data_IF_532086468960
#
_entry.id   IF_532086468960
#
_cell.length_a   1.000
_cell.length_b   1.000
_cell.length_c   1.000
_cell.angle_alpha   90.00
_cell.angle_beta   90.00
_cell.angle_gamma   90.00
#
_symmetry.space_group_name_H-M   'P 1'
#
loop_
_entity.id
_entity.type
_entity.pdbx_description
1 polymer ?
#
# COMPACT_ATOMS: atom_id res chain seq x y z
N UNK A 1 -11.11 -19.93 -65.38
CA UNK A 1 -9.86 -18.99 -65.02
C UNK A 1 -10.17 -18.95 -63.20
N UNK A 2 -9.31 -19.67 -62.61
CA UNK A 2 -9.78 -19.56 -60.87
C UNK A 2 -8.47 -18.56 -60.60
N UNK A 3 -8.37 -17.51 -60.14
CA UNK A 3 -7.02 -17.24 -59.89
C UNK A 3 -7.07 -17.08 -58.37
N UNK A 4 -5.93 -17.75 -57.80
CA UNK A 4 -5.84 -18.63 -56.23
C UNK A 4 -4.70 -16.92 -55.71
N UNK A 5 -5.42 -16.39 -54.64
CA UNK A 5 -4.81 -15.10 -54.43
C UNK A 5 -3.88 -16.26 -53.00
N UNK A 6 -2.80 -16.15 -52.78
CA UNK A 6 -1.61 -16.55 -52.13
C UNK A 6 -1.76 -15.59 -50.59
N UNK A 7 -1.73 -15.96 -49.75
CA UNK A 7 -1.77 -15.17 -48.57
C UNK A 7 -0.04 -14.56 -48.36
N UNK A 8 0.04 -13.58 -48.01
CA UNK A 8 0.72 -12.97 -47.58
C UNK A 8 1.47 -13.16 -46.21
N UNK A 9 2.57 -14.30 -45.92
CA UNK A 9 3.53 -14.78 -44.75
C UNK A 9 3.40 -13.83 -44.32
N UNK A 10 4.20 -12.75 -44.70
CA UNK A 10 4.70 -11.58 -44.16
C UNK A 10 3.61 -10.96 -42.54
N UNK A 11 2.41 -10.69 -43.63
CA UNK A 11 1.33 -10.37 -42.32
C UNK A 11 1.53 -11.53 -41.00
N UNK A 12 1.17 -12.87 -41.42
CA UNK A 12 1.30 -13.71 -40.45
C UNK A 12 2.34 -13.60 -39.43
N UNK A 13 3.74 -13.41 -39.81
CA UNK A 13 4.61 -13.12 -38.88
C UNK A 13 4.86 -12.17 -38.01
N UNK A 14 4.36 -11.26 -38.21
CA UNK A 14 3.74 -9.69 -37.66
C UNK A 14 2.83 -9.43 -37.09
N UNK A 15 1.58 -10.38 -37.18
CA UNK A 15 0.58 -10.49 -35.69
C UNK A 15 0.98 -11.75 -34.78
N UNK A 16 2.09 -12.44 -35.83
CA UNK A 16 2.30 -13.49 -34.14
C UNK A 16 3.26 -12.84 -33.57
N UNK A 17 4.59 -12.13 -33.70
CA UNK A 17 5.00 -11.15 -33.03
C UNK A 17 4.41 -9.93 -32.14
N UNK A 18 3.31 -9.53 -32.64
CA UNK A 18 2.46 -8.58 -31.53
C UNK A 18 1.85 -9.38 -31.09
N UNK A 19 1.44 -10.78 -30.86
CA UNK A 19 0.47 -11.38 -29.82
C UNK A 19 1.50 -12.26 -29.35
N UNK A 20 2.92 -12.61 -29.90
CA UNK A 20 3.82 -13.07 -28.30
C UNK A 20 4.20 -11.71 -27.72
N UNK A 21 4.12 -10.68 -27.85
CA UNK A 21 4.40 -9.38 -27.01
C UNK A 21 3.12 -9.04 -26.53
N UNK A 22 2.20 -9.20 -26.19
CA UNK A 22 0.93 -9.21 -25.80
C UNK A 22 0.80 -10.32 -24.76
N UNK A 23 1.25 -11.18 -25.09
CA UNK A 23 1.64 -12.91 -24.36
C UNK A 23 2.55 -12.23 -23.06
N UNK A 24 3.39 -11.83 -23.34
CA UNK A 24 4.70 -11.93 -22.49
C UNK A 24 4.66 -10.51 -21.51
N UNK A 25 3.97 -9.59 -22.20
CA UNK A 25 3.47 -8.57 -20.97
C UNK A 25 2.14 -8.86 -20.26
N UNK A 26 1.58 -9.55 -20.18
CA UNK A 26 0.94 -10.20 -19.22
C UNK A 26 1.66 -11.00 -18.06
N UNK A 27 2.38 -11.52 -18.62
CA UNK A 27 3.92 -12.35 -17.45
C UNK A 27 4.58 -11.93 -16.54
N UNK A 28 4.49 -11.06 -16.54
CA UNK A 28 4.96 -9.63 -15.26
C UNK A 28 3.35 -9.22 -14.46
N UNK A 29 2.62 -9.90 -14.11
CA UNK A 29 1.64 -9.74 -13.13
C UNK A 29 2.73 -9.95 -11.63
N UNK A 30 3.20 -8.55 -11.52
CA UNK A 30 4.20 -8.67 -9.90
C UNK A 30 2.86 -8.89 -8.91
N UNK A 31 3.43 -10.34 -8.96
CA UNK A 31 2.36 -10.80 -8.11
C UNK A 31 3.02 -11.28 -6.51
N UNK A 32 3.21 -9.53 -5.99
CA UNK A 32 3.47 -8.91 -4.71
C UNK A 32 2.35 -10.04 -4.07
N UNK A 33 1.29 -10.79 -3.24
CA UNK A 33 0.82 -11.06 -2.65
C UNK A 33 1.37 -12.34 -2.67
N UNK A 34 1.54 -13.42 -4.02
CA UNK A 34 1.79 -14.33 -4.10
C UNK A 34 3.66 -14.78 -3.22
N UNK A 35 4.22 -13.55 -3.82
CA UNK A 35 5.57 -13.48 -3.48
C UNK A 35 5.86 -13.04 -1.75
N UNK A 36 4.54 -12.36 -1.26
CA UNK A 36 4.30 -12.57 0.09
C UNK A 36 4.32 -13.77 1.24
N UNK A 37 3.27 -14.29 0.24
CA UNK A 37 2.93 -15.59 0.84
C UNK A 37 3.62 -16.72 1.15
N UNK A 38 4.50 -16.83 0.33
CA UNK A 38 5.84 -17.73 0.66
C UNK A 38 6.54 -17.60 1.63
N UNK A 39 7.12 -16.08 1.50
CA UNK A 39 7.97 -15.88 2.61
C UNK A 39 7.25 -15.59 3.97
N UNK A 40 6.02 -15.53 4.12
CA UNK A 40 4.87 -15.78 5.52
C UNK A 40 5.22 -17.26 6.16
N UNK A 41 4.88 -18.13 5.04
CA UNK A 41 4.62 -19.88 5.43
C UNK A 41 5.65 -19.90 6.20
N UNK A 42 7.21 -19.44 5.35
CA UNK A 42 8.38 -19.80 5.63
C UNK A 42 9.05 -18.86 6.76
N UNK A 43 8.31 -17.40 7.37
CA UNK A 43 9.10 -16.82 8.52
C UNK A 43 8.22 -17.24 9.88
N UNK A 44 6.75 -17.30 9.17
CA UNK A 44 5.53 -16.90 10.77
C UNK A 44 4.77 -18.46 10.63
N UNK A 45 4.76 -19.49 10.18
CA UNK A 45 3.86 -20.43 9.90
C UNK A 45 2.70 -20.38 9.10
N UNK A 46 1.75 -21.34 9.70
CA UNK A 46 0.60 -21.55 8.57
C UNK A 46 -0.43 -20.43 9.15
N UNK A 47 -0.80 -20.18 10.25
CA UNK A 47 -1.53 -19.12 10.40
C UNK A 47 -1.23 -18.07 9.81
N UNK A 48 -0.25 -17.18 10.03
CA UNK A 48 -0.22 -16.07 9.19
C UNK A 48 -0.39 -16.01 7.61
N UNK A 49 -0.08 -17.51 7.25
CA UNK A 49 -0.24 -17.92 5.55
C UNK A 49 -1.63 -17.79 5.46
N UNK A 50 -2.34 -18.65 6.37
CA UNK A 50 -4.13 -18.49 6.11
C UNK A 50 -4.77 -17.14 6.18
N UNK A 51 -3.81 -16.17 7.15
CA UNK A 51 -4.33 -14.80 7.31
C UNK A 51 -3.94 -14.24 5.54
N UNK A 52 -2.93 -14.29 5.14
CA UNK A 52 -2.36 -13.66 3.86
C UNK A 52 -3.12 -14.64 2.39
N UNK A 53 -3.87 -15.87 2.63
CA UNK A 53 -4.30 -16.46 1.35
C UNK A 53 -5.48 -15.58 1.14
N UNK A 54 -6.34 -15.27 2.59
CA UNK A 54 -7.65 -14.04 2.37
C UNK A 54 -7.02 -12.85 1.45
N UNK A 55 -6.40 -12.05 1.97
CA UNK A 55 -5.36 -10.81 0.97
C UNK A 55 -5.04 -10.91 -0.14
N UNK A 56 -5.24 -12.34 -0.75
CA UNK A 56 -4.87 -12.87 -2.02
C UNK A 56 -6.00 -13.15 -2.40
N UNK A 57 -7.10 -13.57 -2.07
CA UNK A 57 -8.40 -13.38 -2.86
C UNK A 57 -8.74 -12.31 -2.61
N UNK A 58 -9.04 -11.24 -1.91
CA UNK A 58 -9.34 -9.74 -1.87
C UNK A 58 -8.99 -9.34 -3.21
N UNK A 59 -7.05 -9.02 -3.57
CA UNK A 59 -6.56 -8.80 -3.95
C UNK A 59 -6.78 -8.80 -5.44
N UNK A 60 -6.99 -10.14 -5.65
CA UNK A 60 -7.77 -11.08 -6.93
C UNK A 60 -8.95 -10.64 -7.28
N UNK A 61 -10.29 -10.44 -6.51
CA UNK A 61 -11.30 -9.81 -6.37
C UNK A 61 -11.55 -7.94 -7.10
N UNK A 62 -10.60 -7.42 -6.48
CA UNK A 62 -10.79 -6.10 -6.22
C UNK A 62 -9.52 -5.56 -7.74
N UNK A 63 -8.61 -6.43 -8.00
CA UNK A 63 -7.60 -5.96 -9.49
C UNK A 63 -8.13 -4.90 -9.99
N UNK A 64 -9.36 -5.44 -10.88
CA UNK A 64 -10.08 -4.37 -12.03
C UNK A 64 -11.27 -3.57 -11.54
N UNK A 65 -11.11 -3.62 -9.81
CA UNK A 65 -12.32 -2.75 -9.61
C UNK A 65 -12.23 -0.84 -9.42
N UNK A 66 -12.57 -0.41 -9.00
CA UNK A 66 -12.55 1.28 -9.04
C UNK A 66 -11.50 1.32 -8.04
N UNK A 67 -11.09 2.54 -8.12
CA UNK A 67 -10.03 3.13 -7.40
C UNK A 67 -10.52 3.20 -5.83
N UNK A 68 -11.61 3.73 -5.63
CA UNK A 68 -12.94 3.80 -4.35
C UNK A 68 -12.54 2.73 -3.96
N UNK A 69 -12.95 1.72 -4.28
CA UNK A 69 -13.43 0.13 -4.09
C UNK A 69 -12.51 -0.39 -3.28
N UNK A 70 -11.14 -0.19 -4.08
CA UNK A 70 -9.50 -0.48 -3.50
C UNK A 70 -9.82 0.31 -2.28
N UNK A 71 -9.26 1.34 -2.18
CA UNK A 71 -9.28 2.08 -0.90
C UNK A 71 -9.93 1.62 -0.07
N UNK A 72 -11.09 1.28 0.05
CA UNK A 72 -12.30 0.90 1.18
C UNK A 72 -11.46 -0.55 0.93
N UNK A 73 -11.53 -1.71 0.35
CA UNK A 73 -11.24 -2.77 0.39
C UNK A 73 -10.25 -2.93 1.37
N UNK A 74 -9.26 -1.88 1.03
CA UNK A 74 -7.82 -2.09 1.48
C UNK A 74 -7.80 -1.81 3.03
N UNK A 75 -8.78 -0.42 3.26
CA UNK A 75 -8.55 0.13 4.95
C UNK A 75 -9.01 -1.01 5.43
N UNK A 76 -10.18 -1.67 5.17
CA UNK A 76 -11.19 -2.81 6.14
C UNK A 76 -10.29 -4.05 6.28
N UNK A 77 -9.60 -4.41 5.07
CA UNK A 77 -8.89 -6.02 5.21
C UNK A 77 -7.65 -5.57 5.89
N UNK A 78 -7.19 -4.28 5.96
CA UNK A 78 -6.34 -4.23 7.23
C UNK A 78 -6.36 -4.37 8.90
N UNK A 79 -8.00 -3.55 8.46
CA UNK A 79 -8.23 -3.03 9.95
C UNK A 79 -8.67 -4.35 10.50
N UNK A 80 -9.22 -5.31 9.72
CA UNK A 80 -9.64 -6.45 10.28
C UNK A 80 -8.57 -7.61 10.62
N UNK A 81 -7.79 -7.65 10.41
CA UNK A 81 -6.59 -8.67 10.28
C UNK A 81 -5.23 -8.03 10.42
N UNK A 82 -5.04 -6.76 11.03
CA UNK A 82 -4.09 -6.48 12.06
C UNK A 82 -4.67 -6.21 13.46
N UNK A 83 -4.31 -6.51 14.29
CA UNK A 83 -4.43 -6.07 15.97
C UNK A 83 -3.10 -5.01 16.16
N UNK A 84 -3.44 -3.50 16.86
CA UNK A 84 -3.17 -2.93 17.31
C UNK A 84 -2.09 -3.50 18.40
N UNK A 85 -0.79 -2.88 18.57
CA UNK A 85 -0.10 -3.35 19.73
C UNK A 85 0.89 -2.81 19.73
N UNK A 86 2.15 -1.75 20.71
CA UNK A 86 2.66 -0.89 20.51
C UNK A 86 4.06 -1.84 20.32
N UNK A 87 5.03 -1.36 20.05
CA UNK A 87 6.12 -1.95 19.38
C UNK A 87 7.32 -2.36 20.52
N UNK A 88 7.17 -1.73 21.56
CA UNK A 88 7.51 -2.23 22.88
C UNK A 88 7.24 -3.87 23.26
N UNK A 89 5.91 -3.92 22.84
CA UNK A 89 5.36 -5.58 23.03
C UNK A 89 5.71 -6.30 22.07
N UNK A 90 5.71 -5.73 20.68
CA UNK A 90 5.92 -6.56 19.63
C UNK A 90 7.23 -6.75 19.20
N UNK A 91 8.04 -5.88 19.53
CA UNK A 91 9.60 -5.90 18.61
C UNK A 91 10.45 -5.70 19.90
N UNK A 92 9.99 -5.28 20.86
CA UNK A 92 11.00 -4.93 21.77
C UNK A 92 11.50 -3.76 21.54
N UNK A 93 11.54 -2.96 20.28
CA UNK A 93 11.96 -1.44 20.44
C UNK A 93 10.74 -0.36 20.57
N UNK A 94 11.57 0.87 21.05
CA UNK A 94 10.49 1.97 21.24
C UNK A 94 9.89 2.47 20.00
N UNK A 95 10.67 2.14 18.90
CA UNK A 95 10.04 2.79 17.48
C UNK A 95 10.60 1.76 16.63
N UNK A 96 9.55 1.30 16.05
CA UNK A 96 10.17 0.16 14.58
C UNK A 96 8.76 0.03 13.65
N UNK A 97 9.27 0.73 12.15
CA UNK A 97 8.64 0.62 11.64
C UNK A 97 8.45 -0.73 10.96
N UNK A 98 7.53 -1.43 10.81
CA UNK A 98 7.20 -3.10 10.07
C UNK A 98 7.10 -3.16 8.85
N UNK A 99 7.51 -3.92 8.06
CA UNK A 99 7.03 -3.42 6.53
C UNK A 99 6.16 -4.59 6.07
N UNK A 100 4.96 -4.32 5.24
CA UNK A 100 4.04 -5.01 5.26
C UNK A 100 3.94 -6.63 5.45
N UNK A 101 5.12 -7.46 4.99
CA UNK A 101 5.41 -8.64 5.54
C UNK A 101 5.56 -8.70 6.78
N UNK A 102 6.18 -7.71 7.50
CA UNK A 102 6.12 -8.30 8.85
C UNK A 102 5.29 -7.68 9.81
N UNK A 103 4.05 -6.71 9.47
CA UNK A 103 2.86 -6.27 9.77
C UNK A 103 2.20 -7.46 9.67
N UNK A 104 1.65 -8.03 8.50
CA UNK A 104 0.98 -9.45 7.94
C UNK A 104 0.99 -10.89 9.06
N UNK A 105 2.72 -10.93 8.71
CA UNK A 105 3.38 -11.81 9.35
C UNK A 105 3.34 -12.58 10.92
N UNK A 106 3.27 -11.00 11.85
CA UNK A 106 2.92 -10.84 12.89
C UNK A 106 1.17 -11.34 13.18
N UNK A 107 0.70 -10.53 12.47
CA UNK A 107 -0.69 -10.07 12.55
C UNK A 107 -1.06 -8.81 13.30
N UNK A 108 -0.01 -8.17 13.74
CA UNK A 108 -0.24 -7.29 14.66
C UNK A 108 1.31 -5.16 14.18
N UNK A 109 0.61 -4.66 14.85
CA UNK A 109 1.50 -3.71 15.05
C UNK A 109 0.81 -2.30 15.27
N UNK A 110 1.19 -1.07 15.02
CA UNK A 110 0.83 0.11 15.62
C UNK A 110 0.66 0.88 14.53
N UNK A 111 0.72 2.42 14.34
CA UNK A 111 -0.40 3.36 14.01
C UNK A 111 0.58 3.41 12.45
N UNK A 112 1.41 3.46 12.59
CA UNK A 112 2.59 3.24 11.25
C UNK A 112 2.28 2.03 10.27
N UNK A 113 2.58 0.91 11.29
CA UNK A 113 2.54 -0.24 10.66
C UNK A 113 1.31 -0.67 9.22
N UNK A 114 0.37 -0.22 10.22
CA UNK A 114 -1.27 -0.48 9.47
C UNK A 114 -1.15 1.14 8.06
N UNK A 115 -0.82 1.96 8.43
CA UNK A 115 -0.47 3.27 7.53
C UNK A 115 0.33 2.29 6.13
N UNK A 116 1.57 2.04 6.38
CA UNK A 116 2.49 1.24 5.75
C UNK A 116 1.86 0.23 4.73
N UNK A 117 1.40 -0.74 5.77
CA UNK A 117 0.60 -1.93 4.65
C UNK A 117 -0.61 -1.20 3.73
N UNK A 118 -1.56 -0.60 4.37
CA UNK A 118 -2.25 0.14 3.81
C UNK A 118 -1.83 0.71 2.39
N UNK A 119 -0.58 1.61 2.26
CA UNK A 119 0.05 2.37 1.26
C UNK A 119 1.04 1.25 0.24
N UNK A 120 1.43 0.36 0.64
CA UNK A 120 1.89 -0.53 -0.12
C UNK A 120 1.66 -1.73 -0.86
N UNK A 121 -0.01 -1.89 -0.42
CA UNK A 121 -1.23 -2.73 -0.76
C UNK A 121 -1.86 -1.66 -1.98
N UNK A 122 -1.82 -0.41 -1.72
CA UNK A 122 -2.64 0.16 -2.83
C UNK A 122 -1.66 0.24 -3.71
N UNK A 123 -0.50 0.65 -4.14
CA UNK A 123 0.05 0.79 -4.56
C UNK A 123 0.54 -0.28 -5.41
N UNK A 124 0.87 -1.60 -4.88
CA UNK A 124 0.34 -2.50 -5.91
C UNK A 124 -1.22 -3.07 -6.75
N UNK A 125 -2.06 -2.32 -5.90
CA UNK A 125 -3.24 -2.61 -6.51
C UNK A 125 -3.77 -1.62 -7.89
N UNK A 126 -2.20 -0.33 -8.20
CA UNK A 126 -2.14 0.14 -9.29
C UNK A 126 -2.74 1.55 -8.65
N UNK A 127 -3.23 1.81 -7.60
CA UNK A 127 -3.06 3.44 -7.13
C UNK A 127 -1.95 4.29 -7.50
N UNK A 128 -2.27 5.44 -8.00
CA UNK A 128 -0.71 6.06 -8.20
C UNK A 128 -0.34 6.39 -6.79
N UNK A 129 0.60 6.54 -6.46
CA UNK A 129 1.83 7.02 -5.57
C UNK A 129 1.18 8.75 -5.38
N UNK A 130 1.19 9.70 -6.33
CA UNK A 130 0.99 10.93 -6.24
C UNK A 130 -0.12 11.14 -5.44
N UNK A 131 -1.74 10.18 -5.25
CA UNK A 131 -2.76 10.22 -4.38
C UNK A 131 -2.22 9.51 -3.10
N UNK A 132 -1.70 9.37 -2.69
CA UNK A 132 -0.83 8.38 -1.50
C UNK A 132 0.01 8.93 -0.89
N UNK A 133 0.01 9.17 0.71
CA UNK A 133 0.73 10.10 1.52
C UNK A 133 0.52 9.34 2.83
N UNK A 134 1.65 8.46 3.13
CA UNK A 134 2.11 8.26 4.40
C UNK A 134 1.80 9.83 5.43
N UNK A 135 0.83 10.23 6.51
CA UNK A 135 0.66 11.77 7.15
C UNK A 135 0.80 11.85 8.67
N UNK A 136 1.98 11.91 9.23
CA UNK A 136 2.41 11.68 10.90
C UNK A 136 1.21 13.17 11.16
N UNK A 137 0.60 13.09 12.15
CA UNK A 137 -0.50 13.86 12.93
C UNK A 137 -0.47 13.86 14.48
N UNK A 138 -1.20 15.03 14.76
CA UNK A 138 -1.40 14.46 16.51
C UNK A 138 -2.63 14.27 16.76
N UNK A 139 -2.81 12.83 16.88
CA UNK A 139 -4.19 12.75 17.24
C UNK A 139 -4.78 13.13 18.89
N UNK A 140 -5.99 13.25 18.45
CA UNK A 140 -6.46 14.24 20.19
C UNK A 140 -7.46 13.25 20.41
N UNK A 141 -6.93 12.23 21.61
CA UNK A 141 -8.35 10.71 21.94
C UNK A 141 -9.35 11.23 22.34
N UNK A 142 -10.52 10.21 22.86
CA UNK A 142 -11.19 10.73 23.64
C UNK A 142 -11.19 11.26 24.81
N UNK A 143 -10.16 10.86 25.46
CA UNK A 143 -9.94 10.87 26.70
C UNK A 143 -9.56 12.91 26.96
N UNK A 144 -8.88 13.42 25.79
CA UNK A 144 -8.74 15.02 25.60
C UNK A 144 -6.97 14.84 25.21
N UNK A 145 -6.29 13.40 25.83
CA UNK A 145 -4.62 13.46 25.51
C UNK A 145 -4.58 13.35 23.94
N UNK A 146 -3.47 14.50 23.72
CA UNK A 146 -2.79 14.23 22.19
C UNK A 146 -1.98 13.36 21.93
N UNK A 147 -1.61 12.36 21.63
CA UNK A 147 -0.69 11.36 20.99
C UNK A 147 -0.43 11.88 19.84
N UNK A 148 1.04 11.39 19.36
CA UNK A 148 1.54 10.63 18.15
C UNK A 148 0.75 9.61 17.18
N UNK A 149 0.74 9.86 15.93
CA UNK A 149 -0.41 9.31 15.01
C UNK A 149 0.11 8.97 13.58
N UNK A 150 0.16 8.58 12.87
CA UNK A 150 0.42 8.12 11.66
C UNK A 150 -0.91 7.16 10.68
N UNK A 151 -1.25 8.05 9.54
CA UNK A 151 -2.59 7.73 8.81
C UNK A 151 -2.30 8.06 7.56
N UNK A 152 -2.87 6.65 6.82
CA UNK A 152 -2.88 7.07 5.06
C UNK A 152 -3.67 7.95 4.79
N UNK A 153 -3.41 9.11 4.41
CA UNK A 153 -4.10 10.40 3.14
C UNK A 153 -4.07 9.46 1.57
N UNK A 154 -5.55 9.48 1.48
CA UNK A 154 -5.51 9.07 -0.12
C UNK A 154 -6.71 10.43 -0.59
N UNK A 155 -5.80 11.36 -1.52
CA UNK A 155 -6.38 12.23 -2.43
C UNK A 155 -7.31 11.89 -4.38
N UNK A 156 -8.14 11.90 -4.25
CA UNK A 156 -9.01 11.31 -5.26
C UNK A 156 -8.53 12.76 -6.85
N UNK A 157 -7.61 13.42 -6.53
CA UNK A 157 -7.03 14.74 -7.60
C UNK A 157 -6.09 15.31 -6.44
N UNK A 158 -5.00 16.20 -6.72
CA UNK A 158 -4.08 16.38 -6.15
C UNK A 158 -5.01 17.86 -5.21
N UNK A 159 -5.76 18.21 -5.52
CA UNK A 159 -6.60 19.71 -4.93
C UNK A 159 -7.65 19.22 -4.29
N UNK A 160 -7.78 17.72 -3.72
CA UNK A 160 -8.93 17.45 -3.05
C UNK A 160 -8.74 16.81 -1.95
N UNK A 161 -10.07 17.82 -0.68
CA UNK A 161 -9.65 17.20 0.47
C UNK A 161 -9.64 15.62 0.97
N UNK A 162 -8.71 15.55 1.27
CA UNK A 162 -8.08 13.99 0.93
C UNK A 162 -9.57 12.65 2.25
N UNK A 163 -9.54 11.75 1.52
CA UNK A 163 -9.57 10.72 2.50
C UNK A 163 -8.93 10.43 3.49
N UNK A 164 -9.08 10.15 5.12
CA UNK A 164 -8.33 9.67 5.99
C UNK A 164 -8.50 8.22 6.18
N UNK A 165 -7.49 6.97 6.27
CA UNK A 165 -7.25 5.67 5.81
C UNK A 165 -7.02 5.53 7.72
N UNK A 166 -7.61 4.84 8.44
CA UNK A 166 -7.06 5.01 10.15
C UNK A 166 -7.51 3.86 10.33
N UNK A 167 -6.88 3.27 11.35
CA UNK A 167 -6.68 2.70 12.75
C UNK A 167 -7.12 3.11 14.09
N UNK A 168 -7.51 3.62 14.12
CA UNK A 168 -8.00 4.65 15.31
C UNK A 168 -9.62 4.52 15.01
N UNK A 169 -9.79 5.20 13.85
CA UNK A 169 -11.31 5.40 13.35
C UNK A 169 -11.32 4.86 11.90
N UNK A 170 -12.26 3.16 11.82
CA UNK A 170 -12.15 2.70 10.40
C UNK A 170 -12.75 3.23 9.52
N UNK A 171 -13.82 4.37 9.73
CA UNK A 171 -14.80 4.88 8.61
C UNK A 171 -13.42 5.82 7.73
N UNK A 172 -13.52 5.61 6.49
CA UNK A 172 -13.23 6.61 5.57
C UNK A 172 -13.59 8.28 5.27
N UNK A 173 -13.45 8.98 6.13
CA UNK A 173 -13.56 10.37 6.63
C UNK A 173 -12.96 11.39 5.50
N UNK A 174 -13.06 12.33 4.88
CA UNK A 174 -12.32 13.47 4.61
C UNK A 174 -11.68 14.00 5.94
N UNK A 175 -10.60 14.56 5.64
CA UNK A 175 -9.41 15.27 6.80
C UNK A 175 -10.50 16.52 7.54
N UNK A 176 -11.39 17.06 6.47
CA UNK A 176 -11.77 18.11 7.09
C UNK A 176 -13.13 17.46 8.24
N UNK A 177 -13.22 16.72 8.01
CA UNK A 177 -14.26 15.79 8.87
C UNK A 177 -13.43 14.93 10.39
N UNK A 178 -12.05 15.31 10.23
CA UNK A 178 -11.32 14.83 11.32
C UNK A 178 -10.79 15.81 12.02
N UNK A 179 -11.49 16.45 12.85
CA UNK A 179 -11.06 17.40 13.42
C UNK A 179 -9.70 17.40 14.24
N UNK A 180 -9.89 15.79 15.08
CA UNK A 180 -9.25 14.96 15.98
C UNK A 180 -7.91 15.09 15.54
N UNK A 181 -7.02 15.48 14.10
CA UNK A 181 -6.13 15.15 13.84
C UNK A 181 -5.91 16.50 13.41
N UNK A 182 -4.39 16.78 13.56
CA UNK A 182 -3.81 17.89 13.24
C UNK A 182 -2.27 17.49 12.48
N UNK A 183 -2.38 17.35 11.31
CA UNK A 183 -1.11 16.89 10.39
C UNK A 183 -0.11 18.07 11.14
N UNK A 184 1.14 17.03 10.91
CA UNK A 184 2.35 17.86 11.03
C UNK A 184 3.44 17.70 9.32
N UNK A 185 3.49 16.73 9.41
CA UNK A 185 4.34 16.34 7.66
C UNK A 185 3.42 15.20 6.76
N UNK A 186 3.45 14.94 5.60
CA UNK A 186 3.48 14.03 4.94
C UNK A 186 4.32 13.92 4.05
N UNK A 187 4.21 12.29 3.56
CA UNK A 187 5.44 12.11 2.54
C UNK A 187 5.13 10.81 1.73
N UNK A 188 5.77 10.47 0.89
CA UNK A 188 5.24 9.29 -0.38
C UNK A 188 6.97 8.81 -0.97
N UNK A 189 7.00 8.23 -1.80
CA UNK A 189 8.18 7.58 -2.20
C UNK A 189 8.99 8.84 -3.11
N UNK A 190 8.08 9.82 -3.80
CA UNK A 190 8.72 11.03 -4.11
C UNK A 190 8.84 12.11 -3.66
N UNK A 191 8.36 12.04 -2.59
CA UNK A 191 8.55 13.57 -2.00
C UNK A 191 8.44 13.20 0.17
N UNK A 192 9.10 14.63 0.39
CA UNK A 192 8.27 14.81 1.78
C UNK A 192 7.45 16.24 2.27
N UNK A 193 6.46 16.75 2.64
CA UNK A 193 5.38 17.51 2.51
C UNK A 193 5.23 17.91 3.94
N UNK A 194 5.51 19.57 4.01
CA UNK A 194 4.84 20.05 5.50
C UNK A 194 3.30 20.50 5.22
N UNK A 195 2.67 20.09 6.73
CA UNK A 195 0.97 20.33 6.73
C UNK A 195 1.17 21.95 5.95
N UNK A 196 1.41 23.39 6.53
CA UNK A 196 1.41 24.46 6.17
C UNK A 196 1.46 24.78 4.82
N UNK A 197 2.60 23.62 3.81
CA UNK A 197 2.36 24.08 2.86
C UNK A 197 2.48 22.87 1.93
N UNK A 198 1.60 22.07 1.65
CA UNK A 198 1.79 20.92 0.80
C UNK A 198 2.32 20.71 -0.57
N UNK A 199 2.43 21.69 -1.23
CA UNK A 199 3.39 21.70 -2.31
C UNK A 199 4.52 22.10 -2.41
N UNK A 200 5.22 22.20 -1.07
CA UNK A 200 6.40 22.36 -0.86
C UNK A 200 7.13 21.43 -0.52
N UNK A 201 8.07 21.05 -1.18
CA UNK A 201 8.92 19.47 -0.67
C UNK A 201 9.86 20.21 0.15
N UNK A 202 10.12 19.54 1.47
CA UNK A 202 10.62 19.81 2.90
C UNK A 202 11.73 18.94 2.66
N UNK A 203 11.78 18.09 1.74
CA UNK A 203 13.32 16.96 1.46
C UNK A 203 12.75 15.85 0.88
N UNK A 204 13.85 15.29 0.68
CA UNK A 204 13.16 13.67 0.39
C UNK A 204 13.03 12.81 1.37
N UNK A 205 11.78 11.73 1.28
CA UNK A 205 11.74 10.85 1.89
C UNK A 205 12.79 9.74 3.25
N UNK A 206 13.68 9.89 1.97
CA UNK A 206 14.88 8.79 2.38
C UNK A 206 15.61 9.72 3.80
N UNK A 207 15.68 10.75 4.04
CA UNK A 207 15.55 11.65 5.36
C UNK A 207 14.86 10.85 6.20
N UNK A 208 13.89 10.63 6.05
CA UNK A 208 13.36 9.48 7.19
C UNK A 208 14.09 8.15 7.64
N UNK A 209 14.71 8.26 7.97
CA UNK A 209 15.29 6.91 8.37
C UNK A 209 14.86 5.43 8.54
N UNK A 210 13.57 5.65 8.94
CA UNK A 210 12.66 4.42 9.49
C UNK A 210 12.20 4.17 8.61
N UNK A 211 11.79 4.70 7.81
CA UNK A 211 11.08 4.69 5.87
C UNK A 211 12.23 4.17 5.54
N UNK A 212 13.24 4.28 5.01
CA UNK A 212 14.24 4.11 4.45
C UNK A 212 15.20 2.52 4.73
N UNK A 213 14.41 2.09 6.02
CA UNK A 213 14.81 1.11 6.63
C UNK A 213 13.63 -0.10 6.49
N UNK A 214 12.36 0.09 6.26
CA UNK A 214 11.13 -0.35 5.65
C UNK A 214 11.48 -0.96 4.14
N UNK A 215 11.99 0.24 3.58
CA UNK A 215 12.57 0.10 2.00
C UNK A 215 13.33 -0.62 1.92
N UNK A 216 14.31 -0.94 2.68
CA UNK A 216 15.51 -1.95 2.80
C UNK A 216 15.34 -3.74 2.72
N UNK A 217 14.37 -3.33 3.98
CA UNK A 217 13.91 -4.88 4.46
C UNK A 217 12.64 -5.43 2.99
N UNK A 218 12.18 -4.33 2.40
CA UNK A 218 10.95 -4.78 1.85
C UNK A 218 11.77 -5.22 0.28
N UNK A 219 13.17 -4.68 -0.26
CA UNK A 219 13.87 -4.89 -1.18
C UNK A 219 14.95 -6.15 -1.09
N UNK A 220 14.94 -6.22 0.03
CA UNK A 220 15.64 -7.69 0.86
C UNK A 220 15.09 -9.13 1.05
N UNK A 221 13.14 -8.90 1.03
CA UNK A 221 12.41 -9.83 0.65
C UNK A 221 11.73 -9.89 -1.06
N UNK A 222 12.49 -9.00 -1.89
CA UNK A 222 12.04 -8.94 -2.96
C UNK A 222 10.80 -8.56 -3.02
N UNK A 223 10.23 -7.51 -2.40
CA UNK A 223 8.99 -7.13 -2.34
C UNK A 223 8.74 -5.69 -2.80
N UNK A 224 9.63 -5.10 -3.27
CA UNK A 224 10.04 -3.27 -3.60
C UNK A 224 11.05 -3.51 -5.03
#
# INVERSE_FOLDING_TARGET
MISHATPNIARLLTGLCLSLCLLWTQLLADDYVLAMLEKIRQRYGEEAYQNINRLNEVFSQIAGASEMTKVGMVNDFTNQHVLFVDDSTLWGKEDYWASPLETFGKGAGDCEDFSIAKYTLLKKLGVSQDKLRLTYVRARMPSGFIRPHMVLAYYSNPSSDPLILDNLNFELLPASKRSDLSPVFSFNDKGLFVANNPNMRAGSPANISKWRDVLTRMRQDGLE
#
